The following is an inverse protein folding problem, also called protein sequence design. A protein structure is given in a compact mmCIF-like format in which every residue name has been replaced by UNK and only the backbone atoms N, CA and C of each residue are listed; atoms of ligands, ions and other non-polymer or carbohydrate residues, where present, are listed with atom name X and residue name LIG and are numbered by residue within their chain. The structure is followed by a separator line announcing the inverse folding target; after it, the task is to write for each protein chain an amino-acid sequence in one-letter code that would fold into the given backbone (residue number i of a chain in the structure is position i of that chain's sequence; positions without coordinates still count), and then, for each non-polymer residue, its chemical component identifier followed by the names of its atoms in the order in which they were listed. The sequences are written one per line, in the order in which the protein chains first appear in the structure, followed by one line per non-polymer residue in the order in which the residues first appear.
data_IF_382164689195
#
_entry.id   IF_382164689195
#
_cell.length_a   1.000
_cell.length_b   1.000
_cell.length_c   1.000
_cell.angle_alpha   90.00
_cell.angle_beta   90.00
_cell.angle_gamma   90.00
#
_symmetry.space_group_name_H-M   'P 1'
#
loop_
_entity.id
_entity.type
_entity.pdbx_description
1 polymer ?
#
# COMPACT_ATOMS: atom_id res chain seq x y z
N UNK A 1 -14.05 38.65 18.91
CA UNK A 1 -15.20 37.24 19.12
C UNK A 1 -16.47 37.76 20.15
N UNK A 2 -16.89 39.23 19.60
CA UNK A 2 -17.75 40.02 20.63
C UNK A 2 -19.21 39.86 19.24
N UNK A 3 -19.60 39.68 18.63
CA UNK A 3 -20.85 39.44 17.18
C UNK A 3 -21.67 38.74 18.16
N UNK A 4 -21.36 37.87 18.72
CA UNK A 4 -21.85 36.51 19.41
C UNK A 4 -23.03 36.67 20.26
N UNK A 5 -23.01 37.41 21.48
CA UNK A 5 -23.49 37.96 22.26
C UNK A 5 -25.09 38.29 22.42
N UNK A 6 -25.14 39.06 21.20
CA UNK A 6 -26.40 39.99 21.04
C UNK A 6 -27.27 39.36 20.54
N UNK A 7 -27.59 37.68 20.22
CA UNK A 7 -27.93 36.79 20.05
C UNK A 7 -28.77 36.07 20.51
N UNK A 8 -29.76 35.97 20.30
CA UNK A 8 -31.27 35.54 21.23
C UNK A 8 -30.74 33.95 20.84
N UNK A 9 -30.79 33.19 22.57
CA UNK A 9 -30.66 31.91 22.27
C UNK A 9 -31.64 31.20 21.55
N UNK A 10 -32.64 31.31 21.33
CA UNK A 10 -33.40 30.14 20.07
C UNK A 10 -32.61 30.36 18.92
N UNK A 11 -32.01 31.33 18.50
CA UNK A 11 -31.38 31.61 17.36
C UNK A 11 -30.34 30.55 17.21
N UNK A 12 -29.80 30.96 18.87
CA UNK A 12 -28.18 29.96 18.32
C UNK A 12 -28.30 29.15 18.04
N UNK A 13 -29.53 28.39 19.02
CA UNK A 13 -29.58 26.37 19.39
C UNK A 13 -30.26 25.87 17.45
N UNK A 14 -30.80 26.67 16.59
CA UNK A 14 -31.37 26.33 15.27
C UNK A 14 -30.00 26.68 14.74
N UNK A 15 -29.50 27.50 14.41
CA UNK A 15 -27.81 27.67 13.68
C UNK A 15 -27.05 26.65 13.81
N UNK A 16 -26.98 26.47 14.74
CA UNK A 16 -25.80 25.32 15.34
C UNK A 16 -26.92 23.96 14.94
N UNK A 17 -28.01 23.66 14.90
CA UNK A 17 -28.38 22.93 14.21
C UNK A 17 -28.66 22.40 12.81
N UNK A 18 -28.32 23.87 12.21
CA UNK A 18 -28.22 23.81 10.85
C UNK A 18 -27.06 23.62 10.07
N UNK A 19 -25.74 24.09 11.04
CA UNK A 19 -24.48 24.04 11.33
C UNK A 19 -23.70 22.38 11.06
N UNK A 20 -24.67 22.04 12.45
CA UNK A 20 -23.98 20.40 12.46
C UNK A 20 -24.06 19.63 11.28
N UNK A 21 -24.51 19.40 10.29
CA UNK A 21 -24.55 18.72 9.10
C UNK A 21 -23.92 18.92 8.22
N UNK A 22 -23.42 20.46 8.08
CA UNK A 22 -22.34 21.07 7.01
C UNK A 22 -21.24 20.89 7.77
N UNK A 23 -20.92 21.24 8.99
CA UNK A 23 -19.77 20.94 9.36
C UNK A 23 -19.27 19.48 9.36
N UNK A 24 -20.26 18.43 9.25
CA UNK A 24 -19.93 16.95 9.16
C UNK A 24 -19.46 16.74 7.84
N UNK A 25 -20.23 16.96 6.80
CA UNK A 25 -19.89 17.24 5.96
C UNK A 25 -18.52 17.71 5.00
N UNK A 26 -18.41 18.81 5.62
CA UNK A 26 -16.79 19.30 5.32
C UNK A 26 -15.51 18.32 6.04
N UNK A 27 -15.81 18.25 7.01
CA UNK A 27 -14.84 17.34 8.13
C UNK A 27 -15.10 15.97 7.17
N UNK A 28 -15.80 15.74 6.37
CA UNK A 28 -15.77 13.87 6.00
C UNK A 28 -14.82 14.13 4.61
N UNK A 29 -15.21 15.55 4.05
CA UNK A 29 -14.30 16.31 2.70
C UNK A 29 -12.78 16.56 2.88
N UNK A 30 -12.38 16.95 4.09
CA UNK A 30 -11.27 17.02 4.59
C UNK A 30 -10.39 15.84 5.20
N UNK A 31 -10.69 14.87 5.43
CA UNK A 31 -10.83 13.32 5.72
C UNK A 31 -10.11 13.07 4.53
N UNK A 32 -11.23 12.71 3.48
CA UNK A 32 -10.60 12.12 2.48
C UNK A 32 -9.44 12.71 1.71
N UNK A 33 -9.67 14.00 1.69
CA UNK A 33 -8.42 14.87 1.25
C UNK A 33 -7.19 14.13 2.18
N UNK A 34 -7.09 14.20 2.86
CA UNK A 34 -5.59 14.25 4.15
C UNK A 34 -5.58 12.70 3.56
N UNK A 35 -6.28 11.55 3.25
CA UNK A 35 -5.88 10.37 2.99
C UNK A 35 -5.85 10.35 1.60
N UNK A 36 -6.39 11.07 0.55
CA UNK A 36 -5.93 11.23 -0.97
C UNK A 36 -4.41 11.78 -0.77
N UNK A 37 -4.31 12.93 0.00
CA UNK A 37 -2.44 13.45 0.21
C UNK A 37 -1.66 13.01 0.71
N UNK A 38 -1.98 11.52 1.26
CA UNK A 38 -1.17 10.72 2.09
C UNK A 38 0.10 10.39 1.34
N UNK A 39 0.95 10.38 1.57
CA UNK A 39 2.35 9.95 1.09
C UNK A 39 2.18 8.69 0.71
N UNK A 40 1.54 7.67 1.65
CA UNK A 40 1.19 6.26 0.62
C UNK A 40 0.39 5.95 -0.06
N UNK A 41 -0.65 6.51 -0.33
CA UNK A 41 -1.48 6.80 -1.72
C UNK A 41 -1.12 7.36 -3.09
N UNK A 42 -0.09 8.71 -2.16
CA UNK A 42 0.56 9.44 -3.75
C UNK A 42 1.38 8.27 -3.99
N UNK A 43 2.29 7.79 -3.46
CA UNK A 43 3.71 6.86 -3.78
C UNK A 43 2.27 5.20 -5.03
N UNK A 44 1.51 5.24 -4.33
CA UNK A 44 0.60 4.10 -5.23
C UNK A 44 0.37 4.90 -6.61
N UNK A 45 -0.26 6.11 -6.51
CA UNK A 45 -0.82 6.50 -8.27
C UNK A 45 0.38 6.94 -8.55
N UNK A 46 1.53 7.30 -8.09
CA UNK A 46 3.01 7.23 -8.66
C UNK A 46 3.54 6.15 -9.56
N UNK A 47 3.35 5.45 -9.38
CA UNK A 47 3.92 4.04 -9.65
C UNK A 47 3.04 3.89 -11.39
N UNK A 48 2.05 4.10 -11.01
CA UNK A 48 0.75 3.47 -11.82
C UNK A 48 1.00 4.64 -13.10
N UNK A 49 1.49 5.92 -12.40
CA UNK A 49 1.62 7.13 -14.06
C UNK A 49 3.36 6.88 -14.39
N UNK A 50 4.08 6.82 -13.83
CA UNK A 50 5.40 6.68 -14.00
C UNK A 50 6.09 5.99 -14.64
N UNK A 51 5.68 4.75 -13.35
CA UNK A 51 6.73 3.67 -13.66
C UNK A 51 5.95 2.22 -13.93
N UNK A 52 5.16 2.16 -15.13
CA UNK A 52 4.23 0.90 -15.49
C UNK A 52 4.90 -0.61 -15.60
N UNK A 53 6.10 -0.31 -16.11
CA UNK A 53 6.66 -1.73 -16.22
C UNK A 53 7.36 -2.16 -14.92
N UNK A 54 7.73 -1.34 -14.06
CA UNK A 54 7.68 -2.02 -12.56
C UNK A 54 6.48 -2.63 -12.00
N UNK A 55 5.33 -2.46 -12.38
CA UNK A 55 3.99 -3.40 -12.08
C UNK A 55 3.85 -4.06 -12.76
N UNK A 56 4.25 -4.30 -13.94
CA UNK A 56 4.34 -5.94 -14.72
C UNK A 56 5.14 -6.83 -13.60
N UNK A 57 6.12 -6.66 -12.67
CA UNK A 57 6.34 -7.39 -12.38
C UNK A 57 5.39 -8.34 -11.23
N UNK A 58 4.42 -7.46 -10.24
CA UNK A 58 4.39 -7.77 -9.65
C UNK A 58 3.06 -8.19 -10.15
N UNK A 59 2.36 -7.97 -11.63
CA UNK A 59 1.24 -8.48 -11.84
C UNK A 59 1.61 -9.90 -12.59
N UNK A 60 2.74 -10.38 -12.89
CA UNK A 60 3.00 -11.54 -12.95
C UNK A 60 3.31 -12.79 -12.12
N UNK A 61 3.58 -11.91 -10.68
CA UNK A 61 3.69 -12.58 -9.79
C UNK A 61 2.27 -13.21 -8.84
N UNK A 62 1.88 -12.05 -8.90
CA UNK A 62 -0.08 -12.52 -9.07
C UNK A 62 -0.59 -13.36 -9.97
N UNK A 63 -0.23 -13.52 -11.01
CA UNK A 63 -0.82 -14.33 -11.67
C UNK A 63 -0.13 -16.06 -11.63
N UNK A 64 1.16 -15.64 -11.25
CA UNK A 64 1.74 -17.10 -10.81
C UNK A 64 0.92 -17.56 -9.54
N UNK A 65 0.94 -16.79 -9.20
CA UNK A 65 -0.03 -17.65 -7.19
C UNK A 65 -1.60 -17.96 -7.90
N UNK A 66 -1.76 -17.41 -8.77
CA UNK A 66 -2.97 -17.20 -9.27
C UNK A 66 -3.51 -18.30 -10.10
N UNK A 67 -2.20 -18.76 -10.45
CA UNK A 67 -2.48 -20.08 -11.20
C UNK A 67 -3.10 -19.28 -12.88
N UNK A 68 -3.36 -18.36 -13.51
CA UNK A 68 -3.38 -18.15 -14.72
C UNK A 68 -2.28 -17.67 -15.52
N UNK A 69 -1.04 -17.84 -14.96
CA UNK A 69 0.19 -18.16 -15.52
C UNK A 69 0.93 -19.30 -15.20
N UNK A 70 1.86 -20.21 -16.52
CA UNK A 70 2.47 -21.04 -16.18
C UNK A 70 2.02 -22.70 -15.40
N UNK A 71 0.49 -22.22 -15.07
CA UNK A 71 -0.26 -23.80 -14.66
C UNK A 71 0.15 -25.25 -15.07
N UNK A 72 0.33 -25.11 -16.21
CA UNK A 72 0.86 -26.08 -17.14
C UNK A 72 2.43 -26.77 -16.48
N UNK A 73 3.63 -25.24 -16.43
CA UNK A 73 4.90 -26.01 -15.50
C UNK A 73 4.59 -25.84 -14.80
N UNK A 74 3.67 -26.45 -13.49
CA UNK A 74 3.85 -26.40 -12.04
C UNK A 74 3.96 -25.57 -11.21
N UNK A 75 4.03 -23.92 -12.19
CA UNK A 75 4.68 -22.72 -11.14
C UNK A 75 3.61 -22.56 -10.15
N UNK A 76 2.89 -22.49 -10.26
CA UNK A 76 1.24 -22.17 -8.90
C UNK A 76 1.74 -23.46 -8.02
N UNK A 77 1.80 -25.13 -8.24
CA UNK A 77 2.36 -25.46 -7.44
C UNK A 77 3.79 -25.61 -7.08
N UNK A 78 4.69 -25.06 -7.13
CA UNK A 78 6.00 -24.63 -6.99
C UNK A 78 6.35 -23.49 -6.00
N UNK A 79 5.30 -22.26 -6.31
CA UNK A 79 5.03 -21.17 -5.30
C UNK A 79 4.13 -21.54 -3.89
N UNK A 80 3.00 -22.50 -4.21
CA UNK A 80 2.72 -22.81 -2.75
C UNK A 80 3.28 -23.68 -1.95
N UNK A 81 3.26 -24.68 -2.60
CA UNK A 81 3.62 -26.03 -2.12
C UNK A 81 5.33 -26.26 -3.00
N UNK A 82 6.28 -25.99 -2.48
CA UNK A 82 7.68 -25.91 -3.33
C UNK A 82 8.13 -26.91 -2.48
N UNK A 83 8.70 -27.71 -4.00
CA UNK A 83 9.53 -29.14 -3.71
C UNK A 83 10.98 -29.04 -3.63
N UNK A 84 11.81 -29.76 -2.91
CA UNK A 84 13.14 -29.61 -2.87
C UNK A 84 13.94 -30.69 -3.05
N UNK A 85 14.39 -30.80 -4.11
CA UNK A 85 15.23 -32.50 -4.50
C UNK A 85 13.67 -33.65 -3.82
N UNK A 86 12.55 -33.46 -4.61
CA UNK A 86 11.49 -34.43 -4.73
C UNK A 86 10.45 -34.41 -3.58
N UNK A 87 11.18 -33.54 -2.37
CA UNK A 87 10.31 -33.18 -0.87
C UNK A 87 9.80 -31.93 -0.76
N UNK A 88 8.69 -31.86 -0.15
CA UNK A 88 8.22 -30.82 0.12
C UNK A 88 8.36 -30.20 1.73
N UNK A 89 9.69 -29.53 2.27
CA UNK A 89 10.40 -29.40 3.33
C UNK A 89 10.13 -27.91 3.55
N UNK A 90 10.33 -27.78 5.21
CA UNK A 90 10.42 -26.45 5.50
C UNK A 90 11.66 -25.69 4.84
N UNK A 91 12.74 -26.28 4.45
CA UNK A 91 13.73 -25.77 3.75
C UNK A 91 13.39 -25.08 1.72
N UNK A 92 12.35 -26.08 1.69
CA UNK A 92 12.31 -25.67 0.31
C UNK A 92 11.22 -24.25 0.59
N UNK A 93 10.07 -23.81 1.35
CA UNK A 93 9.55 -22.85 1.61
C UNK A 93 10.24 -21.77 1.91
N UNK A 94 11.45 -22.04 2.75
CA UNK A 94 12.39 -21.08 3.06
C UNK A 94 12.53 -20.43 2.06
N UNK A 95 13.49 -20.98 0.78
CA UNK A 95 14.06 -20.79 -0.29
C UNK A 95 13.18 -19.64 -0.98
N UNK A 96 11.60 -20.28 -1.08
CA UNK A 96 11.01 -19.12 -1.68
C UNK A 96 10.61 -18.02 -1.11
N UNK A 97 9.93 -17.98 0.40
CA UNK A 97 10.15 -16.85 1.22
C UNK A 97 11.46 -16.33 1.04
N UNK A 98 12.48 -16.53 0.92
CA UNK A 98 13.96 -16.11 0.91
C UNK A 98 13.80 -15.13 -0.32
N UNK A 99 13.26 -15.78 -1.76
CA UNK A 99 12.97 -15.37 -2.87
C UNK A 99 12.65 -14.20 -2.98
N UNK A 100 11.11 -14.19 -2.27
CA UNK A 100 9.90 -12.79 -2.58
C UNK A 100 10.96 -12.12 -1.23
N UNK A 101 11.69 -12.36 -0.02
CA UNK A 101 12.33 -11.20 0.60
C UNK A 101 13.19 -10.21 -0.28
N UNK A 102 14.09 -10.68 -1.03
CA UNK A 102 15.16 -9.94 -1.53
C UNK A 102 13.98 -9.50 -2.71
N UNK A 103 12.83 -9.96 -3.47
CA UNK A 103 12.36 -9.24 -4.34
C UNK A 103 11.82 -8.00 -4.00
N UNK A 104 10.88 -8.15 -2.40
CA UNK A 104 10.27 -7.37 -2.02
C UNK A 104 11.46 -6.03 -1.37
N UNK A 105 12.67 -6.74 -1.22
CA UNK A 105 13.55 -5.47 -0.88
C UNK A 105 14.30 -5.02 -2.07
N UNK A 106 14.85 -5.42 -2.85
CA UNK A 106 14.54 -5.05 -4.57
C UNK A 106 13.77 -3.80 -4.62
N UNK A 107 12.70 -4.31 -5.15
CA UNK A 107 11.49 -3.26 -5.10
C UNK A 107 11.68 -1.95 -4.15
N UNK A 108 11.46 -1.93 -3.24
CA UNK A 108 11.79 -0.84 -2.36
C UNK A 108 12.98 -0.27 -2.47
N UNK A 109 14.27 -0.70 -2.88
CA UNK A 109 15.49 0.23 -3.27
C UNK A 109 15.52 0.55 -4.20
N UNK A 110 14.80 -0.37 -5.26
CA UNK A 110 14.80 0.56 -6.78
C UNK A 110 13.95 1.85 -6.49
N UNK A 111 12.60 1.58 -6.53
CA UNK A 111 11.63 3.10 -6.05
C UNK A 111 12.03 4.03 -5.64
N UNK A 112 12.79 3.38 -4.19
CA UNK A 112 13.11 4.49 -3.49
C UNK A 112 14.47 5.28 -4.26
N UNK A 113 15.23 4.89 -4.98
CA UNK A 113 16.26 5.50 -5.51
C UNK A 113 15.40 6.16 -6.70
N UNK A 114 14.31 5.62 -7.44
CA UNK A 114 13.95 6.70 -8.48
C UNK A 114 13.35 7.79 -7.92
N UNK A 115 12.44 7.78 -7.05
CA UNK A 115 11.59 9.07 -6.23
C UNK A 115 12.28 9.67 -5.23
N UNK A 116 13.59 9.13 -4.66
CA UNK A 116 14.30 10.09 -3.95
C UNK A 116 14.38 11.61 -4.34
N UNK A 117 14.69 11.83 -5.58
CA UNK A 117 14.61 13.05 -6.50
C UNK A 117 13.48 13.81 -6.26
N UNK A 118 12.51 13.54 -6.24
CA UNK A 118 10.86 13.97 -6.22
C UNK A 118 10.45 13.99 -5.00
N UNK A 119 11.09 13.87 -3.96
CA UNK A 119 10.58 14.02 -2.36
C UNK A 119 11.92 14.16 -1.67
N UNK A 120 12.30 15.68 -1.88
CA UNK A 120 13.50 15.89 -1.24
C UNK A 120 13.20 16.18 1.07
N UNK A 121 11.55 16.42 0.84
CA UNK A 121 11.20 16.56 2.19
C UNK A 121 11.82 14.80 3.44
N UNK A 122 11.90 13.76 2.85
CA UNK A 122 12.15 12.97 3.11
C UNK A 122 13.69 12.28 3.52
N UNK A 123 14.53 13.03 2.90
CA UNK A 123 15.75 13.17 3.24
C UNK A 123 16.32 14.22 4.11
N UNK A 124 15.36 14.94 4.19
CA UNK A 124 15.53 15.50 5.64
C UNK A 124 15.32 14.98 7.19
N UNK A 125 14.65 13.65 7.09
CA UNK A 125 14.41 13.21 8.16
C UNK A 125 15.27 12.17 8.56
N UNK A 126 15.57 11.91 10.26
CA UNK A 126 16.14 10.48 10.08
C UNK A 126 15.09 9.63 9.89
N UNK A 127 16.72 8.83 8.90
CA UNK A 127 16.55 7.09 8.26
C UNK A 127 15.18 7.42 7.34
N UNK A 128 15.96 8.39 6.26
CA UNK A 128 14.66 7.90 5.14
C UNK A 128 14.14 6.52 4.28
N UNK A 129 15.22 6.02 4.32
CA UNK A 129 14.72 4.57 3.65
C UNK A 129 13.83 3.97 3.94
N UNK A 130 14.34 3.82 5.60
CA UNK A 130 13.19 2.97 6.43
C UNK A 130 11.45 3.59 6.36
N UNK A 131 11.77 4.93 6.42
CA UNK A 131 10.13 5.61 6.45
C UNK A 131 9.62 5.24 5.00
N UNK A 132 10.26 5.13 3.90
CA UNK A 132 9.57 5.28 2.52
C UNK A 132 9.23 3.84 2.56
N UNK A 133 10.31 2.27 2.75
CA UNK A 133 10.02 1.21 3.08
C UNK A 133 8.35 0.99 3.18
N UNK A 134 8.52 1.53 4.54
CA UNK A 134 7.09 0.97 5.34
C UNK A 134 5.81 2.04 4.53
N UNK A 135 6.18 3.52 3.92
CA UNK A 135 5.56 4.01 3.40
C UNK A 135 4.43 2.82 1.74
N UNK A 136 5.73 2.29 1.17
CA UNK A 136 5.59 1.84 -0.27
C UNK A 136 5.30 0.90 0.10
N UNK A 137 4.87 0.02 1.57
CA UNK A 137 4.88 -1.03 1.65
C UNK A 137 3.03 -1.86 1.36
N UNK A 138 2.35 -0.97 0.60
CA UNK A 138 1.12 -1.13 0.20
C UNK A 138 1.03 -2.91 -0.86
N UNK A 139 1.80 -2.40 -1.91
CA UNK A 139 1.75 -3.40 -3.10
C UNK A 139 2.34 -4.80 -2.21
N UNK A 140 3.49 -4.60 -1.58
CA UNK A 140 3.98 -5.63 -1.31
C UNK A 140 3.37 -6.60 0.35
N UNK A 141 2.31 -5.66 1.23
CA UNK A 141 2.19 -6.32 2.09
C UNK A 141 0.43 -7.04 1.33
N UNK A 142 -0.76 -5.99 0.20
CA UNK A 142 -1.14 -6.96 -0.56
C UNK A 142 -0.87 -8.44 -1.26
N UNK A 143 0.37 -8.40 -1.75
CA UNK A 143 1.01 -9.95 -2.53
C UNK A 143 1.29 -10.99 -1.56
N UNK A 144 1.34 -9.99 -0.11
CA UNK A 144 1.76 -11.68 0.71
C UNK A 144 0.71 -11.70 1.42
N UNK A 145 -0.45 -11.12 1.22
CA UNK A 145 -1.88 -11.22 1.57
C UNK A 145 -2.49 -12.09 0.99
N UNK A 146 -2.15 -11.97 -0.21
CA UNK A 146 -3.04 -12.96 -1.12
C UNK A 146 -2.33 -14.29 -1.49
N UNK A 147 -1.16 -14.18 -1.49
CA UNK A 147 0.07 -15.12 -1.11
C UNK A 147 -0.76 -16.19 -0.26
N UNK A 148 -0.49 -15.64 1.13
CA UNK A 148 -1.17 -16.32 2.48
C UNK A 148 -2.45 -16.49 2.01
N UNK A 149 -3.47 -16.46 1.52
CA UNK A 149 -4.85 -16.88 1.29
C UNK A 149 -4.63 -17.90 0.47
N UNK A 150 -3.67 -18.09 -0.72
CA UNK A 150 -3.52 -18.83 -1.81
C UNK A 150 -3.25 -20.20 -1.23
N UNK A 151 -1.92 -20.18 -0.39
CA UNK A 151 -1.28 -21.02 1.22
C UNK A 151 -2.23 -22.15 1.76
N UNK A 152 -2.87 -21.07 2.30
CA UNK A 152 -3.80 -21.84 3.29
C UNK A 152 -5.52 -22.06 2.44
N UNK A 153 -5.88 -21.86 2.05
CA UNK A 153 -7.51 -21.76 1.17
C UNK A 153 -7.67 -23.06 -0.19
#
# INVERSE_FOLDING_TARGET
MEYFSFIPRYLHKQFRSTLQPLKKNIAIQEYLRGIFFSLPLQLLFLHFRKYQVLLLFWAMLFATVGGAFMKTFGAEALFLAPEYMGDVNAISAAIVGVAIGIFIMCWNVTTFILFSRHFTFLAATQFPFLKYCINNSVIPLTFLFYYLVKAYG
#
